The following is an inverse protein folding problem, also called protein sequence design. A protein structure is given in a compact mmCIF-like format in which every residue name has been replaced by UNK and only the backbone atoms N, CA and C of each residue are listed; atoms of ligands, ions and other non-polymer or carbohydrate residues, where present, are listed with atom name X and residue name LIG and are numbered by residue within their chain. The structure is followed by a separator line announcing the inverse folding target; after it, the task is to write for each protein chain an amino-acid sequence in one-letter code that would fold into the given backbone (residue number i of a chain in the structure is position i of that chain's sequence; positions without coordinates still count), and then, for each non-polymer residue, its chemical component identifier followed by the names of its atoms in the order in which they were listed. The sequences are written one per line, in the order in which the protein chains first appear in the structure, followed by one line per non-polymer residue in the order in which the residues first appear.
data_IF_539986648435
#
_entry.id   IF_539986648435
#
_cell.length_a   1.000
_cell.length_b   1.000
_cell.length_c   1.000
_cell.angle_alpha   90.00
_cell.angle_beta   90.00
_cell.angle_gamma   90.00
#
_symmetry.space_group_name_H-M   'P 1'
#
loop_
_entity.id
_entity.type
_entity.pdbx_description
1 polymer ?
#
# COMPACT_ATOMS: atom_id res chain seq x y z
N UNK A 1 10.20 0.71 -10.60
CA UNK A 1 11.20 -0.19 -9.42
C UNK A 1 10.37 -0.79 -9.07
N UNK A 2 8.91 -0.79 -8.34
CA UNK A 2 8.37 -2.20 -7.56
C UNK A 2 8.23 -3.42 -9.05
N UNK A 3 7.61 -3.01 -9.58
CA UNK A 3 7.63 -4.04 -10.72
C UNK A 3 9.15 -4.90 -10.89
N UNK A 4 10.26 -4.35 -11.36
CA UNK A 4 11.74 -4.85 -11.14
C UNK A 4 11.87 -5.78 -9.68
N UNK A 5 11.83 -5.23 -8.48
CA UNK A 5 11.50 -6.13 -7.18
C UNK A 5 10.46 -7.15 -7.25
N UNK A 6 9.54 -7.00 -8.01
CA UNK A 6 8.50 -8.16 -8.03
C UNK A 6 9.14 -9.23 -8.63
N UNK A 7 9.53 -8.93 -10.17
CA UNK A 7 9.94 -9.98 -10.66
C UNK A 7 11.16 -10.48 -10.20
N UNK A 8 12.18 -9.93 -9.48
CA UNK A 8 13.49 -10.49 -9.32
C UNK A 8 13.26 -11.08 -7.84
N UNK A 9 12.22 -10.82 -6.74
CA UNK A 9 12.02 -11.38 -5.98
C UNK A 9 11.03 -12.33 -5.95
N UNK A 10 10.58 -13.03 -7.21
CA UNK A 10 10.12 -14.00 -7.90
C UNK A 10 11.16 -15.10 -8.81
N UNK A 11 12.41 -14.50 -8.77
CA UNK A 11 13.21 -15.15 -9.35
C UNK A 11 13.78 -15.62 -8.62
N UNK A 12 14.06 -15.21 -7.40
CA UNK A 12 15.08 -15.55 -5.94
C UNK A 12 14.73 -16.56 -5.43
N UNK A 13 13.08 -16.40 -5.14
CA UNK A 13 11.61 -17.77 -4.68
C UNK A 13 12.69 -19.15 -6.10
N UNK A 14 12.18 -18.39 -7.07
CA UNK A 14 12.61 -19.92 -7.60
C UNK A 14 14.15 -20.16 -8.07
N UNK A 15 15.31 -19.75 -8.06
CA UNK A 15 16.53 -20.06 -7.93
C UNK A 15 16.42 -20.92 -6.56
N UNK A 16 15.94 -20.54 -5.36
CA UNK A 16 16.22 -21.37 -4.08
C UNK A 16 14.72 -22.82 -3.93
N UNK A 17 13.62 -22.72 -4.82
CA UNK A 17 13.25 -23.91 -5.38
C UNK A 17 14.20 -24.60 -6.08
N UNK A 18 14.77 -24.70 -7.38
CA UNK A 18 15.67 -25.32 -8.24
C UNK A 18 16.84 -25.39 -6.65
N UNK A 19 17.29 -25.24 -5.91
CA UNK A 19 18.55 -25.23 -5.06
C UNK A 19 17.85 -26.58 -4.11
N UNK A 20 16.66 -26.21 -3.77
CA UNK A 20 15.78 -27.55 -2.79
C UNK A 20 15.66 -28.69 -3.85
N UNK A 21 15.37 -28.77 -5.03
CA UNK A 21 14.66 -30.03 -6.07
C UNK A 21 16.79 -30.64 -6.20
N UNK A 22 17.51 -29.60 -6.08
CA UNK A 22 19.34 -30.20 -6.91
C UNK A 22 19.33 -30.94 -4.70
N UNK A 23 19.09 -30.72 -3.76
CA UNK A 23 19.23 -31.07 -2.38
C UNK A 23 18.07 -32.17 -2.09
N UNK A 24 17.09 -32.24 -2.76
CA UNK A 24 16.38 -33.51 -2.61
C UNK A 24 16.83 -34.99 -3.74
N UNK A 25 17.35 -34.52 -4.95
CA UNK A 25 17.89 -35.68 -6.07
C UNK A 25 19.59 -35.99 -4.67
N UNK A 26 19.99 -34.71 -4.53
CA UNK A 26 21.66 -35.24 -3.85
C UNK A 26 21.34 -36.22 -2.52
N UNK A 27 19.92 -36.35 -2.57
CA UNK A 27 19.74 -37.44 -1.11
C UNK A 27 19.81 -38.58 -1.70
N UNK A 28 19.42 -38.92 -2.99
CA UNK A 28 19.06 -40.73 -3.17
C UNK A 28 20.16 -40.47 -4.51
N UNK A 29 20.58 -39.68 -4.63
CA UNK A 29 21.91 -39.70 -5.85
C UNK A 29 22.96 -39.02 -5.53
N UNK A 30 24.29 -39.36 -5.16
CA UNK A 30 25.69 -38.17 -5.13
C UNK A 30 25.31 -37.17 -6.37
N UNK A 31 24.81 -35.97 -6.22
CA UNK A 31 25.37 -35.02 -7.05
C UNK A 31 26.68 -34.71 -7.72
N UNK A 32 27.14 -34.47 -8.97
CA UNK A 32 28.32 -34.04 -9.31
C UNK A 32 29.17 -32.40 -8.36
N UNK A 33 29.38 -32.52 -7.47
CA UNK A 33 30.44 -31.23 -6.97
C UNK A 33 30.09 -30.10 -7.53
N UNK A 34 30.44 -29.83 -8.58
CA UNK A 34 30.20 -28.46 -9.34
C UNK A 34 28.41 -28.30 -9.56
N UNK A 35 28.02 -29.33 -9.78
CA UNK A 35 26.27 -28.55 -10.23
C UNK A 35 25.72 -28.28 -8.58
N UNK A 36 26.33 -29.02 -7.53
CA UNK A 36 25.86 -29.26 -5.85
C UNK A 36 26.00 -27.63 -5.77
N UNK A 37 27.68 -26.84 -5.86
CA UNK A 37 28.33 -26.02 -5.85
C UNK A 37 27.55 -24.83 -6.70
N UNK A 38 26.85 -24.72 -7.69
CA UNK A 38 26.36 -24.34 -8.79
C UNK A 38 25.12 -24.09 -8.25
N UNK A 39 24.38 -24.83 -7.78
CA UNK A 39 22.54 -24.82 -6.73
C UNK A 39 23.04 -23.86 -5.85
N UNK A 40 24.19 -23.79 -4.96
CA UNK A 40 24.44 -23.39 -4.08
C UNK A 40 24.57 -21.40 -4.55
N UNK A 41 25.91 -21.38 -5.68
CA UNK A 41 26.22 -20.19 -6.39
C UNK A 41 24.55 -19.16 -7.06
N UNK A 42 23.97 -19.87 -7.52
CA UNK A 42 22.51 -19.47 -7.90
C UNK A 42 22.02 -18.41 -7.00
N UNK A 43 21.45 -19.23 -5.74
CA UNK A 43 20.50 -18.93 -4.80
C UNK A 43 21.12 -17.65 -4.05
N UNK A 44 22.12 -17.93 -4.05
CA UNK A 44 23.39 -16.70 -3.49
C UNK A 44 22.87 -15.12 -4.43
N UNK A 45 23.72 -15.60 -5.58
CA UNK A 45 23.70 -14.24 -6.31
C UNK A 45 22.07 -13.91 -6.69
N UNK A 46 20.35 -14.59 -6.49
CA UNK A 46 19.87 -14.41 -6.95
C UNK A 46 19.14 -13.44 -5.62
N UNK A 47 19.75 -13.86 -4.54
CA UNK A 47 19.48 -13.50 -3.09
C UNK A 47 20.24 -11.79 -2.92
N UNK A 48 21.59 -11.70 -3.47
CA UNK A 48 22.20 -10.40 -3.87
C UNK A 48 21.84 -9.28 -4.25
N UNK A 49 21.11 -9.42 -5.60
CA UNK A 49 20.71 -9.16 -6.66
C UNK A 49 18.72 -8.55 -6.12
N UNK A 50 18.62 -9.55 -5.13
CA UNK A 50 17.06 -9.08 -4.75
C UNK A 50 17.29 -8.30 -3.62
N UNK A 51 18.30 -7.83 -3.22
CA UNK A 51 18.36 -7.38 -1.66
C UNK A 51 18.88 -5.90 -2.69
N UNK A 52 19.55 -5.97 -3.67
CA UNK A 52 19.76 -4.20 -4.66
C UNK A 52 19.19 -3.62 -4.79
N UNK A 53 17.53 -4.66 -5.70
CA UNK A 53 16.95 -4.29 -6.45
C UNK A 53 15.40 -3.83 -5.54
N UNK A 54 15.30 -4.71 -4.28
CA UNK A 54 14.44 -4.36 -2.78
C UNK A 54 14.92 -3.02 -2.49
N UNK A 55 16.14 -2.57 -2.41
CA UNK A 55 16.56 -1.51 -1.49
C UNK A 55 16.16 -0.07 -2.58
N UNK A 56 16.76 -0.26 -3.72
CA UNK A 56 16.53 0.64 -4.99
C UNK A 56 14.40 1.06 -4.57
N UNK A 57 14.21 0.11 -4.88
CA UNK A 57 12.26 0.22 -4.81
C UNK A 57 11.66 0.91 -3.52
N UNK A 58 12.66 0.30 -2.29
CA UNK A 58 12.04 0.88 -0.81
C UNK A 58 12.48 2.41 -1.00
N UNK A 59 13.75 2.85 -1.01
CA UNK A 59 14.14 4.47 -1.30
C UNK A 59 13.33 4.56 -1.98
N UNK A 60 13.15 4.54 -3.28
CA UNK A 60 12.32 5.17 -3.97
C UNK A 60 10.46 5.23 -3.87
N UNK A 61 10.12 4.32 -3.03
CA UNK A 61 8.94 4.65 -2.49
C UNK A 61 8.84 5.23 -0.63
N UNK A 62 9.84 5.25 -0.74
CA UNK A 62 10.42 6.47 0.62
C UNK A 62 9.89 8.10 0.15
N UNK A 63 11.21 8.02 -1.03
CA UNK A 63 11.18 9.82 -1.85
C UNK A 63 9.44 10.13 -2.08
N UNK A 64 8.74 8.96 -2.44
CA UNK A 64 7.67 9.80 -3.59
C UNK A 64 6.33 9.63 -2.06
N UNK A 65 6.28 8.79 -0.53
CA UNK A 65 6.17 9.14 0.42
C UNK A 65 6.30 10.41 1.04
N UNK A 66 7.84 11.02 1.10
CA UNK A 66 8.25 12.31 1.32
C UNK A 66 7.60 13.12 0.17
N UNK A 67 7.88 13.23 -1.01
CA UNK A 67 7.24 14.49 -2.07
C UNK A 67 5.69 14.24 -1.56
N UNK A 68 4.91 13.11 -1.61
CA UNK A 68 3.51 13.15 -2.14
C UNK A 68 2.99 13.72 0.04
N UNK A 69 3.43 13.49 0.92
CA UNK A 69 3.39 14.48 1.97
C UNK A 69 3.31 15.69 1.86
N UNK A 70 4.91 16.34 1.39
CA UNK A 70 4.50 17.50 1.78
C UNK A 70 3.90 18.61 0.72
N UNK A 71 3.47 17.84 -0.57
CA UNK A 71 2.14 18.40 -0.98
C UNK A 71 0.75 18.45 -0.63
N UNK A 72 0.72 17.52 -0.37
CA UNK A 72 -0.81 17.08 0.70
C UNK A 72 -0.55 18.61 1.68
N UNK A 73 0.12 18.35 2.46
CA UNK A 73 0.32 19.42 3.34
C UNK A 73 0.07 20.74 3.10
N UNK A 74 0.95 21.16 2.12
CA UNK A 74 1.32 22.25 1.22
C UNK A 74 -0.75 22.91 0.38
N UNK A 75 -1.34 21.84 -0.16
CA UNK A 75 -2.58 22.03 -0.42
C UNK A 75 -3.37 22.64 0.53
N UNK A 76 -3.14 22.31 1.99
CA UNK A 76 -3.72 23.15 3.09
C UNK A 76 -3.45 23.93 3.68
N UNK A 77 -2.26 24.42 3.68
CA UNK A 77 -1.11 25.72 3.69
C UNK A 77 -0.82 25.48 5.06
N UNK A 78 -0.47 23.70 5.09
CA UNK A 78 0.68 23.58 6.04
C UNK A 78 2.03 22.99 5.90
N UNK A 79 2.50 23.09 6.83
CA UNK A 79 3.89 21.89 6.79
C UNK A 79 3.81 21.04 7.07
N UNK A 80 4.35 19.91 6.83
CA UNK A 80 4.56 18.66 7.51
C UNK A 80 5.07 18.55 9.04
N UNK A 81 4.38 18.34 10.09
CA UNK A 81 4.72 18.16 11.35
C UNK A 81 5.91 17.31 11.25
N UNK A 82 6.37 16.25 10.01
CA UNK A 82 7.43 15.48 10.56
C UNK A 82 8.32 16.45 9.83
N UNK A 83 9.80 15.91 10.11
CA UNK A 83 10.82 16.30 9.41
C UNK A 83 10.78 15.10 8.51
N UNK A 84 11.88 15.66 7.01
CA UNK A 84 12.51 14.77 6.10
C UNK A 84 13.12 13.82 6.64
N UNK A 85 13.79 13.85 7.72
CA UNK A 85 15.44 13.17 8.24
C UNK A 85 13.97 11.93 8.83
N UNK A 86 13.45 12.53 10.38
CA UNK A 86 12.06 11.81 10.91
C UNK A 86 11.84 10.55 10.05
N UNK A 87 11.30 11.19 8.51
CA UNK A 87 10.54 10.32 7.57
C UNK A 87 11.37 8.62 6.90
N UNK A 88 12.68 9.52 6.57
CA UNK A 88 13.91 8.67 6.00
C UNK A 88 14.18 7.49 7.20
N UNK A 89 14.46 7.93 8.70
CA UNK A 89 14.87 7.36 9.52
C UNK A 89 13.63 6.27 9.81
N UNK A 90 12.74 6.27 10.10
CA UNK A 90 11.87 5.81 10.60
C UNK A 90 11.07 4.70 9.35
N UNK A 91 11.47 5.21 8.09
CA UNK A 91 11.39 4.48 6.93
C UNK A 91 12.35 2.77 6.97
N UNK A 92 13.77 3.10 7.05
CA UNK A 92 14.52 2.26 6.99
C UNK A 92 15.16 1.69 7.74
N UNK A 93 14.54 2.12 9.16
CA UNK A 93 15.41 1.30 10.35
C UNK A 93 14.45 0.41 10.67
N UNK A 94 15.17 -0.56 10.60
CA UNK A 94 14.05 -2.08 10.72
C UNK A 94 13.57 -2.12 12.00
N UNK A 95 12.18 -2.60 12.38
CA UNK A 95 11.58 -2.94 13.22
C UNK A 95 10.53 -1.64 13.54
N UNK A 96 11.20 -0.52 13.98
CA UNK A 96 10.94 0.61 13.74
C UNK A 96 9.60 1.10 12.36
N UNK A 97 10.45 0.63 11.02
CA UNK A 97 9.23 0.67 10.04
C UNK A 97 8.03 -0.24 9.78
N UNK A 98 7.85 -1.22 10.80
CA UNK A 98 6.76 -2.40 10.28
C UNK A 98 5.67 -1.59 11.74
N UNK A 99 6.26 -0.36 12.10
CA UNK A 99 5.02 0.43 12.84
C UNK A 99 4.64 1.82 11.49
N UNK A 100 5.91 2.35 11.51
CA UNK A 100 5.72 4.14 11.59
C UNK A 100 5.46 4.17 9.60
N UNK A 101 6.05 3.10 9.34
CA UNK A 101 6.06 3.29 7.51
C UNK A 101 4.89 3.06 7.33
N UNK A 102 3.77 1.85 7.65
CA UNK A 102 2.33 1.95 7.51
C UNK A 102 1.44 3.30 8.24
N UNK A 103 1.97 3.49 9.17
CA UNK A 103 1.03 4.90 10.06
C UNK A 103 1.71 6.14 9.56
N UNK A 104 2.72 6.46 8.40
CA UNK A 104 2.62 7.45 7.88
C UNK A 104 1.78 7.68 6.23
N UNK A 105 1.68 6.50 5.42
CA UNK A 105 0.74 5.89 4.58
C UNK A 105 -0.66 5.98 5.24
N UNK A 106 -0.78 5.80 6.32
CA UNK A 106 -2.23 6.01 7.00
C UNK A 106 -2.99 7.32 6.76
N UNK A 107 -1.38 8.28 7.72
CA UNK A 107 -1.80 9.90 7.92
C UNK A 107 -1.96 10.73 6.73
N UNK A 108 -1.74 10.30 5.65
CA UNK A 108 -1.51 10.56 3.99
C UNK A 108 -2.93 10.23 3.53
N UNK A 109 -3.16 9.18 3.80
CA UNK A 109 -4.77 8.59 3.42
C UNK A 109 -5.74 9.21 3.80
N UNK A 110 -5.63 9.60 5.24
CA UNK A 110 -6.36 10.62 6.22
C UNK A 110 -6.55 12.07 5.16
N UNK A 111 -5.39 12.45 5.72
CA UNK A 111 -5.41 14.04 4.96
C UNK A 111 -5.64 14.17 3.31
N UNK A 112 -5.49 13.01 2.93
CA UNK A 112 -6.17 13.21 1.32
C UNK A 112 -7.26 13.27 1.37
N UNK A 113 -8.34 12.35 2.81
CA UNK A 113 -9.68 12.60 2.22
C UNK A 113 -10.16 10.82 1.62
N UNK A 114 -8.77 9.92 1.27
CA UNK A 114 -9.02 8.45 0.76
C UNK A 114 -9.40 7.57 2.28
N UNK A 115 -9.09 7.83 3.05
CA UNK A 115 -8.49 6.40 3.96
C UNK A 115 -10.01 5.83 4.21
N UNK A 116 -10.87 6.19 3.75
CA UNK A 116 -12.45 4.82 3.98
C UNK A 116 -12.40 4.14 2.35
N UNK A 117 -11.51 4.45 1.66
CA UNK A 117 -11.35 3.55 0.25
C UNK A 117 -9.95 2.66 0.70
N UNK A 118 -9.26 3.28 0.74
CA UNK A 118 -7.69 2.95 0.99
C UNK A 118 -7.52 1.97 2.41
N UNK A 119 -7.87 2.20 3.58
CA UNK A 119 -7.93 1.42 4.58
C UNK A 119 -7.95 0.08 5.07
N UNK A 120 -8.80 -1.16 3.91
CA UNK A 120 -8.51 -2.41 3.37
C UNK A 120 -6.96 -2.94 2.90
N UNK A 121 -6.60 -2.08 1.99
CA UNK A 121 -5.79 -2.35 1.16
C UNK A 121 -4.56 -1.82 2.39
N UNK A 122 -4.38 -0.86 2.99
CA UNK A 122 -3.54 -0.29 3.90
C UNK A 122 -3.46 -1.30 5.13
N UNK A 123 -4.05 -1.61 5.51
CA UNK A 123 -4.17 -3.11 6.42
C UNK A 123 -3.84 -4.07 6.29
N UNK A 124 -4.03 -4.88 4.43
CA UNK A 124 -3.79 -5.87 4.02
C UNK A 124 -2.31 -5.83 3.75
N UNK A 125 -1.92 -4.65 3.48
CA UNK A 125 -0.14 -4.74 3.09
C UNK A 125 0.56 -4.52 4.48
N UNK A 126 -0.23 -3.90 5.42
CA UNK A 126 0.49 -3.91 6.50
C UNK A 126 1.10 -5.21 7.39
N UNK A 127 -0.62 -5.75 7.65
CA UNK A 127 -0.55 -7.18 7.82
C UNK A 127 0.80 -8.29 7.24
N UNK A 128 0.95 -8.18 5.76
CA UNK A 128 1.52 -8.78 5.42
C UNK A 128 2.85 -8.51 5.24
N UNK A 129 3.16 -7.80 5.43
CA UNK A 129 4.65 -6.51 5.66
C UNK A 129 5.31 -7.05 7.04
N UNK A 130 4.33 -6.78 7.63
CA UNK A 130 4.82 -7.74 9.15
C UNK A 130 5.03 -9.41 9.30
N UNK A 131 4.35 -10.25 8.72
CA UNK A 131 4.55 -11.10 8.81
C UNK A 131 6.12 -11.58 7.72
N UNK A 132 5.80 -10.76 6.61
CA UNK A 132 7.53 -11.10 5.78
C UNK A 132 8.96 -10.72 6.52
N UNK A 133 8.64 -9.82 7.54
CA UNK A 133 9.68 -9.28 8.15
C UNK A 133 9.89 -10.22 9.14
N UNK A 134 9.06 -10.78 9.77
CA UNK A 134 9.10 -11.95 10.93
C UNK A 134 9.45 -13.37 10.36
N UNK A 135 9.18 -13.47 9.11
CA UNK A 135 9.79 -14.93 8.59
C UNK A 135 11.12 -14.63 7.73
N UNK A 136 11.38 -13.12 6.97
CA UNK A 136 12.73 -13.22 6.84
C UNK A 136 14.05 -12.54 8.00
N UNK A 137 13.33 -12.56 9.19
CA UNK A 137 14.33 -12.48 10.25
C UNK A 137 14.40 -13.72 10.62
N UNK A 138 13.03 -14.52 10.91
CA UNK A 138 13.39 -16.35 11.38
C UNK A 138 14.16 -16.49 9.90
N UNK A 139 14.47 -16.74 8.65
CA UNK A 139 15.06 -17.10 7.89
C UNK A 139 16.86 -16.77 8.27
N UNK A 140 16.85 -15.75 8.51
CA UNK A 140 18.21 -14.77 8.94
C UNK A 140 18.85 -15.28 10.21
N UNK A 141 17.87 -15.88 10.97
CA UNK A 141 18.56 -16.43 12.46
C UNK A 141 18.99 -17.77 11.96
N UNK A 142 17.72 -18.38 11.39
CA UNK A 142 17.89 -19.45 11.03
C UNK A 142 19.15 -19.99 10.17
N UNK A 143 19.81 -19.36 9.38
CA UNK A 143 20.27 -19.25 8.44
C UNK A 143 22.22 -19.43 9.08
N UNK A 144 22.07 -18.15 9.89
CA UNK A 144 23.03 -18.11 11.17
C UNK A 144 23.28 -19.42 11.77
N UNK A 145 22.30 -19.68 12.22
CA UNK A 145 22.75 -21.31 12.98
C UNK A 145 22.83 -22.05 12.75
N UNK A 146 22.21 -22.32 11.39
CA UNK A 146 22.53 -23.74 10.56
C UNK A 146 23.89 -24.06 10.08
N UNK A 147 24.63 -22.69 9.62
CA UNK A 147 26.11 -22.17 9.20
C UNK A 147 26.96 -22.50 10.05
N UNK A 148 27.10 -22.11 11.22
CA UNK A 148 27.71 -22.06 12.18
C UNK A 148 27.60 -23.16 13.54
N UNK A 149 26.41 -23.96 13.43
CA UNK A 149 26.21 -24.80 14.64
C UNK A 149 25.23 -25.85 14.14
N UNK A 150 24.58 -26.32 13.25
CA UNK A 150 24.12 -27.24 13.13
C UNK A 150 23.61 -27.63 11.25
N UNK A 151 24.79 -28.08 10.95
CA UNK A 151 24.39 -27.82 9.26
C UNK A 151 23.86 -29.69 8.60
N UNK A 152 23.61 -29.99 9.66
CA UNK A 152 22.45 -31.22 9.10
C UNK A 152 21.98 -31.09 7.73
N UNK A 153 21.74 -31.79 6.73
CA UNK A 153 21.27 -31.69 5.48
C UNK A 153 19.38 -31.28 5.96
N UNK A 154 19.04 -32.13 6.59
CA UNK A 154 17.47 -31.27 7.29
C UNK A 154 17.20 -30.14 7.34
N UNK A 155 18.12 -29.64 8.31
CA UNK A 155 18.63 -27.96 8.63
C UNK A 155 18.30 -26.99 7.49
N UNK A 156 19.52 -27.74 6.21
CA UNK A 156 19.77 -26.86 5.56
C UNK A 156 18.33 -26.71 4.44
N UNK A 157 17.84 -27.52 4.44
CA UNK A 157 16.57 -28.03 3.72
C UNK A 157 15.39 -27.15 4.05
N UNK A 158 15.18 -27.04 5.40
CA UNK A 158 14.11 -26.45 5.87
C UNK A 158 14.62 -25.24 6.21
N UNK A 159 15.86 -24.48 6.27
CA UNK A 159 16.34 -23.18 6.20
C UNK A 159 15.61 -22.83 4.62
N UNK A 160 15.93 -23.56 3.58
CA UNK A 160 15.94 -23.67 2.28
C UNK A 160 14.31 -23.25 1.95
N UNK A 161 13.83 -23.75 2.53
CA UNK A 161 11.97 -23.74 2.61
C UNK A 161 11.60 -22.48 3.13
N UNK A 162 11.89 -22.20 4.48
CA UNK A 162 11.73 -20.86 5.24
C UNK A 162 12.02 -19.67 3.86
N UNK A 163 13.31 -19.58 3.36
CA UNK A 163 14.03 -18.80 2.66
C UNK A 163 12.67 -18.58 1.62
N UNK A 164 11.89 -19.49 0.89
CA UNK A 164 11.05 -19.38 -0.48
C UNK A 164 10.02 -18.55 -0.19
N UNK A 165 9.49 -19.33 1.46
CA UNK A 165 8.13 -19.03 1.93
C UNK A 165 8.51 -17.19 1.63
N UNK A 166 9.63 -16.62 2.61
CA UNK A 166 10.33 -15.25 2.52
C UNK A 166 9.99 -14.60 1.66
N UNK A 167 11.18 -15.35 0.58
CA UNK A 167 11.04 -14.01 -0.79
C UNK A 167 8.97 -14.45 -1.36
N UNK A 168 8.36 -15.29 -1.96
CA UNK A 168 6.93 -15.18 -1.92
C UNK A 168 6.24 -14.21 -0.91
N UNK A 169 6.51 -13.55 0.18
CA UNK A 169 6.33 -13.08 1.08
C UNK A 169 6.21 -11.75 0.76
N UNK A 170 7.66 -11.44 0.84
CA UNK A 170 8.32 -10.08 0.37
C UNK A 170 7.67 -9.84 -1.21
N UNK A 171 7.60 -10.77 -2.20
CA UNK A 171 6.97 -10.45 -3.24
C UNK A 171 5.60 -9.98 -3.33
N UNK A 172 5.08 -10.96 -2.23
CA UNK A 172 3.38 -10.13 -1.96
C UNK A 172 3.10 -9.18 -0.74
N UNK A 173 4.34 -8.38 -0.20
CA UNK A 173 4.25 -7.27 0.35
C UNK A 173 4.20 -5.84 -0.92
N UNK A 174 5.70 -6.25 -1.80
CA UNK A 174 5.29 -5.38 -3.00
C UNK A 174 4.63 -5.10 -3.87
N UNK A 175 3.16 -6.22 -4.40
CA UNK A 175 2.38 -6.01 -4.46
C UNK A 175 0.97 -5.69 -4.02
N UNK A 176 1.53 -5.12 -2.82
CA UNK A 176 0.38 -4.96 -2.36
C UNK A 176 0.51 -3.36 -1.84
N UNK A 177 2.41 -2.94 -2.22
CA UNK A 177 2.51 -2.16 -1.93
C UNK A 177 2.15 -1.15 -3.43
N UNK A 178 2.50 -1.88 -4.25
CA UNK A 178 1.96 -1.82 -5.47
C UNK A 178 0.47 -0.88 -5.39
N UNK A 179 -0.51 -1.99 -4.88
CA UNK A 179 -1.73 -1.65 -4.91
C UNK A 179 -2.02 -0.43 -4.10
N UNK A 180 -1.46 -0.26 -2.71
CA UNK A 180 -1.66 0.81 -2.33
C UNK A 180 -1.32 2.22 -3.06
N UNK A 181 -0.52 2.26 -3.81
CA UNK A 181 0.05 3.49 -4.53
C UNK A 181 -0.78 3.65 -5.68
N UNK A 182 -1.25 2.63 -6.47
CA UNK A 182 -2.45 2.83 -7.96
C UNK A 182 -3.36 3.23 -6.83
N UNK A 183 -3.91 2.96 -5.91
CA UNK A 183 -4.97 3.41 -5.12
C UNK A 183 -5.14 4.71 -4.78
N UNK A 184 -4.05 5.47 -4.61
CA UNK A 184 -3.45 7.01 -4.30
C UNK A 184 -3.74 8.11 -5.69
N UNK A 185 -3.16 7.14 -6.91
CA UNK A 185 -3.63 7.72 -7.98
C UNK A 185 -4.98 7.71 -8.78
N UNK A 186 -5.56 6.50 -8.20
CA UNK A 186 -6.78 6.04 -9.13
C UNK A 186 -8.12 7.14 -9.07
N UNK A 187 -7.99 7.58 -8.12
CA UNK A 187 -9.21 8.64 -7.14
C UNK A 187 -8.93 10.15 -7.95
N UNK A 188 -8.59 10.14 -8.93
CA UNK A 188 -8.12 11.80 -9.40
C UNK A 188 -9.13 11.67 -10.75
N UNK A 189 -9.67 10.42 -11.62
CA UNK A 189 -10.63 10.68 -12.55
C UNK A 189 -12.33 10.61 -12.41
N UNK A 190 -12.23 10.00 -11.26
CA UNK A 190 -14.02 9.36 -10.73
C UNK A 190 -14.51 10.10 -9.63
N UNK A 191 -13.77 11.32 -8.97
CA UNK A 191 -14.66 12.36 -8.03
C UNK A 191 -15.61 13.52 -8.53
N UNK A 192 -14.90 14.03 -9.61
CA UNK A 192 -16.09 14.59 -10.40
C UNK A 192 -17.13 14.30 -10.45
N UNK A 193 -16.92 13.32 -10.32
CA UNK A 193 -18.98 12.56 -10.95
C UNK A 193 -19.75 12.46 -9.52
N UNK A 194 -18.88 12.78 -8.77
CA UNK A 194 -20.47 12.65 -7.34
C UNK A 194 -21.51 13.34 -7.83
N UNK A 195 -21.95 13.17 -8.69
CA UNK A 195 -23.67 13.84 -8.74
C UNK A 195 -23.67 14.50 -7.80
N UNK A 196 -24.13 15.95 -7.31
CA UNK A 196 -24.76 16.89 -6.22
C UNK A 196 -26.25 16.06 -7.43
N UNK A 197 -26.53 14.92 -6.68
CA UNK A 197 -28.41 14.91 -6.33
C UNK A 197 -29.13 16.20 -6.20
N UNK A 198 -29.03 17.31 -6.90
CA UNK A 198 -29.99 18.40 -6.75
C UNK A 198 -31.21 17.82 -6.66
N UNK A 199 -31.72 17.35 -5.89
CA UNK A 199 -33.55 17.73 -5.52
C UNK A 199 -34.26 18.54 -6.08
N UNK A 200 -34.37 18.67 -7.09
CA UNK A 200 -35.16 19.79 -7.92
C UNK A 200 -36.96 19.21 -7.29
N UNK A 201 -37.46 20.08 -6.15
CA UNK A 201 -39.35 19.88 -6.30
C UNK A 201 -39.48 20.73 -7.77
N UNK A 202 -40.63 19.60 -8.09
CA UNK A 202 -41.37 19.51 -9.29
C UNK A 202 -43.08 19.83 -8.29
N UNK A 203 -43.48 21.23 -8.47
CA UNK A 203 -44.34 21.61 -7.92
C UNK A 203 -45.85 20.87 -9.39
N UNK A 204 -46.38 19.86 -8.64
CA UNK A 204 -47.51 19.45 -10.19
C UNK A 204 -47.88 20.78 -10.84
N UNK A 205 -48.04 20.48 -11.99
CA UNK A 205 -48.55 21.55 -12.94
C UNK A 205 -49.84 21.12 -12.64
N UNK A 206 -50.76 21.81 -11.97
CA UNK A 206 -52.00 21.84 -12.18
C UNK A 206 -52.64 22.18 -13.23
N UNK A 207 -53.31 21.58 -14.18
CA UNK A 207 -53.99 21.38 -15.33
C UNK A 207 -55.26 22.29 -15.19
N UNK A 208 -54.91 23.61 -15.41
CA UNK A 208 -55.95 24.35 -15.80
C UNK A 208 -56.45 24.59 -17.08
N UNK A 209 -57.31 23.97 -18.00
CA UNK A 209 -57.46 24.45 -18.95
C UNK A 209 -58.85 24.35 -18.77
N UNK A 210 -59.59 25.43 -18.30
CA UNK A 210 -60.90 25.74 -19.35
C UNK A 210 -61.20 27.66 -18.44
N UNK A 211 -61.26 28.26 -19.76
CA UNK A 211 -61.73 29.54 -19.89
C UNK A 211 -63.01 30.31 -19.57
N UNK A 212 -62.91 31.51 -19.00
CA UNK A 212 -64.02 32.03 -18.99
C UNK A 212 -65.16 32.19 -18.13
N UNK A 213 -65.24 33.32 -16.93
CA UNK A 213 -65.98 33.92 -16.81
C UNK A 213 -66.17 35.38 -15.71
N UNK A 214 -66.18 36.56 -16.40
CA UNK A 214 -65.99 37.93 -15.52
C UNK A 214 -66.84 38.22 -14.08
N UNK A 215 -66.56 39.16 -13.12
CA UNK A 215 -67.12 39.58 -12.22
C UNK A 215 -66.87 38.69 -10.86
N UNK A 216 -66.42 39.39 -10.18
CA UNK A 216 -66.34 40.02 -9.06
C UNK A 216 -65.35 40.82 -8.05
N UNK A 217 -65.00 42.20 -8.04
CA UNK A 217 -64.35 42.63 -7.22
C UNK A 217 -64.28 42.54 -5.63
N UNK A 218 -63.07 42.35 -5.13
CA UNK A 218 -62.76 43.61 -3.98
C UNK A 218 -61.11 42.75 -3.77
N UNK A 219 -60.25 44.23 -3.91
CA UNK A 219 -59.74 45.11 -3.09
C UNK A 219 -59.05 44.50 -1.60
N UNK A 220 -57.47 44.58 -1.68
CA UNK A 220 -56.76 44.87 -1.06
C UNK A 220 -55.43 44.19 -1.07
N UNK A 221 -54.71 45.75 -1.81
CA UNK A 221 -53.32 45.80 -1.88
C UNK A 221 -52.51 47.17 -1.05
N UNK A 222 -51.60 47.43 0.08
CA UNK A 222 -50.42 46.29 0.49
C UNK A 222 -50.13 46.57 2.12
N UNK A 223 -49.08 46.40 2.44
CA UNK A 223 -48.11 47.14 3.33
C UNK A 223 -46.95 46.28 3.63
N UNK A 224 -45.47 46.39 3.00
CA UNK A 224 -44.13 46.24 3.72
C UNK A 224 -44.25 47.20 5.18
N UNK A 225 -43.37 46.46 6.28
CA UNK A 225 -42.86 46.87 7.18
C UNK A 225 -41.69 46.04 7.51
N UNK A 226 -40.80 47.24 6.89
CA UNK A 226 -39.41 47.43 7.53
C UNK A 226 -38.88 47.31 8.65
N UNK A 227 -38.29 46.60 9.34
CA UNK A 227 -37.29 47.11 10.74
C UNK A 227 -38.13 47.01 12.04
N UNK A 228 -37.73 46.06 12.80
CA UNK A 228 -37.37 46.45 14.25
C UNK A 228 -36.70 45.28 15.35
N UNK A 229 -35.42 45.47 14.83
CA UNK A 229 -34.45 44.23 16.53
C UNK A 229 -34.41 45.34 17.61
N UNK A 230 -35.27 45.03 18.44
CA UNK A 230 -34.37 44.58 20.12
C UNK A 230 -34.34 43.66 21.09
N UNK A 231 -33.42 43.87 21.58
CA UNK A 231 -32.74 42.52 22.21
C UNK A 231 -33.66 42.56 23.41
N UNK A 232 -33.66 40.75 24.22
CA UNK A 232 -33.86 40.82 25.89
C UNK A 232 -32.83 39.44 26.14
#
# INVERSE_FOLDING_TARGET
MLVAAMVVLGIAAFAHVVRYVLLLINRTVLLHPVIAIGGVFIGLLASVVAMGVVAVAVISSVRWLIQRRSAAYAAHGEVDPRSTRTLWLCCLLPGVNLVMAPVFVWELAALEGRLSHLRRQIVAWWIVWVFSAVVAFASMVSTVYVTFFNDTPQNIANNTVTTIVGYLLALAAFLLTAKVFTGFEGGGTTTAQRSVRRWVVIEPETDDTSQNREDSAESAVPVETQGQNPAA
#
